data_IF_547435680558
#
_entry.id   IF_547435680558
#
_cell.length_a   1.000
_cell.length_b   1.000
_cell.length_c   1.000
_cell.angle_alpha   90.00
_cell.angle_beta   90.00
_cell.angle_gamma   90.00
#
_symmetry.space_group_name_H-M   'P 1'
#
loop_
_entity.id
_entity.type
_entity.pdbx_description
1 polymer ?
#
# COMPACT_ATOMS: atom_id res chain seq x y z
N UNK A 1 27.04 -11.55 -16.51
CA UNK A 1 25.84 -10.27 -16.52
C UNK A 1 24.70 -10.75 -15.01
N UNK A 2 25.43 -9.56 -13.93
CA UNK A 2 24.24 -9.39 -13.41
C UNK A 2 23.35 -8.09 -13.09
N UNK A 3 22.11 -7.89 -13.61
CA UNK A 3 21.40 -6.87 -13.30
C UNK A 3 20.07 -6.81 -12.36
N UNK A 4 19.58 -8.13 -11.73
CA UNK A 4 18.84 -8.60 -11.11
C UNK A 4 18.64 -8.22 -9.55
N UNK A 5 19.43 -7.45 -9.21
CA UNK A 5 19.30 -7.03 -7.41
C UNK A 5 18.79 -5.92 -7.54
N UNK A 6 18.14 -4.78 -8.18
CA UNK A 6 18.06 -3.68 -8.04
C UNK A 6 16.75 -4.04 -7.63
N UNK A 7 15.97 -5.04 -8.69
CA UNK A 7 13.83 -5.09 -8.18
C UNK A 7 13.58 -5.99 -6.92
N UNK A 8 14.69 -6.67 -6.59
CA UNK A 8 14.23 -7.58 -5.64
C UNK A 8 14.63 -6.57 -4.34
N UNK A 9 15.15 -5.49 -4.13
CA UNK A 9 14.66 -4.76 -2.51
C UNK A 9 13.33 -4.16 -2.77
N UNK A 10 13.10 -3.56 -3.79
CA UNK A 10 11.65 -2.48 -4.19
C UNK A 10 10.84 -3.85 -3.71
N UNK A 11 10.59 -5.15 -4.49
CA UNK A 11 9.70 -5.78 -3.71
C UNK A 11 9.75 -5.98 -2.47
N UNK A 12 11.24 -6.25 -1.83
CA UNK A 12 11.24 -6.60 -0.33
C UNK A 12 10.73 -5.05 0.77
N UNK A 13 11.33 -4.46 0.18
CA UNK A 13 10.96 -2.98 0.78
C UNK A 13 9.10 -2.68 0.69
N UNK A 14 8.67 -2.94 -0.55
CA UNK A 14 7.33 -3.15 -0.53
C UNK A 14 6.86 -4.36 0.53
N UNK A 15 7.16 -5.14 0.94
CA UNK A 15 6.64 -6.26 1.25
C UNK A 15 6.76 -6.02 2.58
N UNK A 16 8.00 -5.22 3.09
CA UNK A 16 8.10 -4.58 4.42
C UNK A 16 7.30 -3.71 5.01
N UNK A 17 7.05 -2.65 3.29
CA UNK A 17 5.90 -1.29 4.07
C UNK A 17 4.78 -1.93 4.18
N UNK A 18 3.89 -2.63 3.40
CA UNK A 18 2.79 -3.67 3.65
C UNK A 18 2.74 -4.10 4.79
N UNK A 19 3.49 -4.71 5.65
CA UNK A 19 3.72 -5.30 6.56
C UNK A 19 3.65 -4.98 7.57
N UNK A 20 4.18 -3.58 7.91
CA UNK A 20 3.88 -2.09 8.59
C UNK A 20 2.87 -1.67 8.83
N UNK A 21 2.44 -1.78 7.46
CA UNK A 21 1.35 -0.86 6.95
C UNK A 21 -0.05 -1.78 7.65
N UNK A 22 0.28 -3.57 7.75
CA UNK A 22 -0.52 -4.49 8.10
C UNK A 22 -0.90 -4.14 9.81
N UNK A 23 -0.25 -3.81 10.32
CA UNK A 23 -0.67 -3.29 11.55
C UNK A 23 -0.72 -1.67 11.96
N UNK A 24 -0.81 -0.59 10.72
CA UNK A 24 -1.70 0.40 10.77
C UNK A 24 -1.36 1.09 9.59
N UNK A 25 -2.73 0.69 9.13
CA UNK A 25 -3.08 1.25 7.63
C UNK A 25 -2.56 2.92 7.36
N UNK A 26 -1.65 3.16 6.10
CA UNK A 26 -0.78 4.00 6.15
C UNK A 26 -1.14 3.90 4.36
N UNK A 27 -1.22 5.19 3.77
CA UNK A 27 -1.19 5.26 2.70
C UNK A 27 0.29 5.32 1.95
N UNK A 28 -0.08 3.89 0.81
CA UNK A 28 1.77 4.12 -0.19
C UNK A 28 1.88 5.33 -0.64
N UNK A 29 1.19 6.00 -1.16
CA UNK A 29 1.77 7.07 -1.94
C UNK A 29 2.40 8.33 -0.92
N UNK A 30 1.84 9.04 0.26
CA UNK A 30 2.37 9.72 0.98
C UNK A 30 2.53 9.21 2.06
N UNK A 31 2.21 8.07 2.81
CA UNK A 31 2.77 7.64 4.20
C UNK A 31 1.46 8.30 5.05
N UNK A 32 0.56 8.96 4.66
CA UNK A 32 -0.37 9.26 5.97
C UNK A 32 -1.47 8.13 5.94
N UNK A 33 -1.64 7.92 7.45
CA UNK A 33 -2.73 7.45 7.95
C UNK A 33 -4.15 7.62 7.93
N UNK A 34 -4.52 8.76 7.06
CA UNK A 34 -5.65 8.89 6.45
C UNK A 34 -6.38 8.29 5.78
N UNK A 35 -6.73 7.11 6.15
CA UNK A 35 -7.01 6.17 4.92
C UNK A 35 -9.05 6.00 5.22
N UNK A 36 -9.75 5.72 3.92
CA UNK A 36 -11.13 5.64 4.48
C UNK A 36 -11.45 3.85 3.65
N UNK A 37 -12.12 3.31 3.98
CA UNK A 37 -12.22 1.69 3.67
C UNK A 37 -13.42 2.26 3.07
N UNK A 38 -13.34 1.54 1.62
CA UNK A 38 -14.94 1.15 0.95
C UNK A 38 -15.25 -0.50 1.17
N UNK A 39 -16.05 -0.84 1.49
CA UNK A 39 -17.04 -2.05 1.17
C UNK A 39 -16.97 -2.16 -0.40
N UNK A 40 -16.62 -2.93 -0.98
CA UNK A 40 -17.65 -3.35 -2.51
C UNK A 40 -18.79 -3.88 -2.36
N UNK A 41 -19.38 -4.35 -3.18
CA UNK A 41 -21.11 -4.87 -2.83
C UNK A 41 -20.58 -6.91 -3.03
N UNK A 42 -19.54 -6.85 -3.98
CA UNK A 42 -18.83 -8.46 -3.46
C UNK A 42 -17.97 -8.78 -2.56
N UNK A 43 -18.37 -8.19 -1.38
CA UNK A 43 -17.12 -8.10 -0.28
C UNK A 43 -16.06 -8.08 -0.40
N UNK A 44 -15.38 -7.42 -1.74
CA UNK A 44 -13.96 -6.46 -1.82
C UNK A 44 -13.80 -5.41 -0.95
N UNK A 45 -12.14 -5.19 -0.40
CA UNK A 45 -12.22 -4.13 -0.33
C UNK A 45 -11.13 -3.18 -1.10
N UNK A 46 -12.04 -1.86 -0.76
CA UNK A 46 -10.56 -0.92 -1.13
C UNK A 46 -10.77 0.14 -0.80
N UNK A 47 -9.36 1.00 -0.64
CA UNK A 47 -9.07 1.75 0.30
C UNK A 47 -8.45 3.46 -0.88
N UNK A 48 -9.01 3.74 0.00
CA UNK A 48 -8.30 5.60 -0.53
C UNK A 48 -8.01 6.87 0.20
N UNK A 49 -7.00 7.16 0.38
CA UNK A 49 -6.51 8.04 0.80
C UNK A 49 -7.03 9.62 0.95
N UNK A 50 -7.46 9.75 2.19
CA UNK A 50 -8.25 11.30 2.26
C UNK A 50 -7.34 12.13 2.33
N UNK A 51 -6.12 12.34 2.19
CA UNK A 51 -4.85 12.81 2.30
C UNK A 51 -4.63 13.38 1.29
N UNK A 52 -4.32 12.52 0.09
CA UNK A 52 -3.67 12.40 -1.48
C UNK A 52 -4.36 11.78 -2.04
N UNK A 53 -5.69 11.15 -2.00
CA UNK A 53 -6.31 11.09 -3.08
C UNK A 53 -6.18 9.50 -3.62
N UNK A 54 -4.73 9.14 -3.22
CA UNK A 54 -4.57 7.92 -3.60
C UNK A 54 -5.58 6.48 -3.67
N UNK A 55 -5.61 5.87 -4.74
CA UNK A 55 -6.79 4.42 -4.19
C UNK A 55 -5.90 3.45 -4.74
N UNK A 56 -6.40 2.25 -3.57
CA UNK A 56 -5.75 0.58 -4.08
C UNK A 56 -7.05 -0.29 -3.81
N UNK A 57 -6.72 -1.55 -4.27
CA UNK A 57 -7.88 -2.75 -3.67
C UNK A 57 -6.61 -3.48 -2.98
#
# INVERSE_FOLDING_TARGET
MPASIREEVDHLLEAAFTRDMSTRLSCPSCGSAHVAQMLGDNGGVSYVCTACGHSWS
#
